data_IF_813847829727
#
_entry.id   IF_813847829727
#
_cell.length_a   1.000
_cell.length_b   1.000
_cell.length_c   1.000
_cell.angle_alpha   90.00
_cell.angle_beta   90.00
_cell.angle_gamma   90.00
#
_symmetry.space_group_name_H-M   'P 1'
#
loop_
_entity.id
_entity.type
_entity.pdbx_description
1 polymer ?
#
# COMPACT_ATOMS: atom_id res chain seq x y z
N UNK A 1 13.70 6.30 -17.34
CA UNK A 1 13.42 7.64 -16.58
C UNK A 1 13.23 7.27 -15.33
N UNK A 2 14.07 7.53 -14.38
CA UNK A 2 13.63 7.30 -12.92
C UNK A 2 13.30 8.25 -12.02
N UNK A 3 12.33 8.56 -11.46
CA UNK A 3 11.96 9.60 -9.92
C UNK A 3 12.58 9.00 -8.77
N UNK A 4 12.86 9.78 -8.36
CA UNK A 4 13.48 9.87 -6.79
C UNK A 4 14.19 8.94 -6.81
N UNK A 5 15.30 9.18 -8.06
CA UNK A 5 16.66 8.19 -8.44
C UNK A 5 17.71 8.48 -6.96
N UNK A 6 17.70 10.00 -6.61
CA UNK A 6 18.53 10.15 -5.81
C UNK A 6 18.44 9.55 -4.19
N UNK A 7 17.48 8.80 -3.95
CA UNK A 7 17.03 7.63 -3.23
C UNK A 7 17.97 6.27 -3.31
N UNK A 8 17.67 6.01 -1.82
CA UNK A 8 18.19 4.81 -1.34
C UNK A 8 18.45 3.48 -2.94
N UNK A 9 17.13 3.42 -3.03
CA UNK A 9 16.68 2.52 -4.28
C UNK A 9 16.87 3.03 -5.35
N UNK A 10 16.77 4.23 -5.69
CA UNK A 10 17.10 4.78 -7.14
C UNK A 10 18.93 4.82 -7.27
N UNK A 11 19.36 4.74 -6.48
CA UNK A 11 20.86 4.84 -7.11
C UNK A 11 21.24 3.80 -7.29
N UNK A 12 21.08 2.74 -6.15
CA UNK A 12 21.29 1.37 -6.85
C UNK A 12 20.71 1.08 -7.73
N UNK A 13 19.13 0.95 -8.34
CA UNK A 13 18.45 1.29 -9.25
C UNK A 13 19.49 1.75 -10.28
N UNK A 14 20.09 2.48 -10.53
CA UNK A 14 20.55 3.02 -11.71
C UNK A 14 21.74 2.22 -12.00
N UNK A 15 22.97 1.51 -11.09
CA UNK A 15 24.04 1.23 -11.24
C UNK A 15 23.69 -0.16 -11.77
N UNK A 16 22.31 -0.48 -11.22
CA UNK A 16 21.79 -1.95 -11.58
C UNK A 16 21.48 -2.14 -13.55
N UNK A 17 21.05 -0.83 -13.74
CA UNK A 17 20.65 -0.78 -15.45
C UNK A 17 22.07 -0.05 -16.54
N UNK A 18 22.69 0.14 -15.74
CA UNK A 18 23.95 0.34 -16.96
C UNK A 18 24.57 -0.93 -17.12
N UNK A 19 24.64 -1.87 -16.83
CA UNK A 19 25.12 -3.16 -17.81
C UNK A 19 24.51 -3.76 -18.66
N UNK A 20 23.08 -3.45 -18.56
CA UNK A 20 21.56 -3.53 -19.39
C UNK A 20 21.88 -2.56 -20.71
N UNK A 21 23.03 -1.71 -20.53
CA UNK A 21 23.30 -0.84 -22.31
C UNK A 21 22.18 0.23 -22.53
N UNK A 22 21.42 0.88 -21.41
CA UNK A 22 20.29 1.72 -22.01
C UNK A 22 20.99 3.29 -22.71
N UNK A 23 20.53 3.61 -23.61
CA UNK A 23 20.87 4.57 -24.40
C UNK A 23 20.68 6.00 -23.65
N UNK A 24 19.93 6.22 -22.25
CA UNK A 24 19.79 7.38 -21.77
C UNK A 24 19.21 6.72 -20.36
N UNK A 25 19.79 7.23 -19.09
CA UNK A 25 18.74 7.07 -18.31
C UNK A 25 18.78 8.72 -17.65
N UNK A 26 17.89 8.74 -17.44
CA UNK A 26 17.07 10.12 -16.96
C UNK A 26 16.64 10.20 -15.31
N UNK A 27 17.24 10.94 -14.69
CA UNK A 27 17.23 10.78 -13.22
C UNK A 27 16.42 12.36 -12.98
N UNK A 28 15.36 12.05 -12.34
CA UNK A 28 14.56 13.25 -11.71
C UNK A 28 14.54 13.02 -10.18
N UNK A 29 14.94 13.97 -9.50
CA UNK A 29 14.89 14.33 -8.19
C UNK A 29 14.94 16.06 -7.53
N UNK A 30 14.71 16.37 -6.28
CA UNK A 30 14.83 17.73 -6.24
C UNK A 30 15.97 18.21 -5.68
N UNK A 31 16.99 16.83 -5.80
CA UNK A 31 17.93 17.59 -5.28
C UNK A 31 19.51 16.90 -6.10
N UNK A 32 20.07 17.83 -6.73
CA UNK A 32 20.87 18.02 -7.43
C UNK A 32 22.07 16.76 -7.23
N UNK A 33 22.20 15.79 -5.91
CA UNK A 33 23.39 14.97 -5.43
C UNK A 33 22.81 13.69 -6.08
N UNK A 34 23.56 12.77 -6.77
CA UNK A 34 23.79 11.69 -7.21
C UNK A 34 24.87 11.32 -6.90
N UNK A 35 24.98 10.33 -5.72
CA UNK A 35 26.70 10.44 -5.43
C UNK A 35 26.75 9.60 -6.86
N UNK A 36 28.39 9.50 -7.30
CA UNK A 36 29.18 8.82 -8.12
C UNK A 36 28.38 8.41 -9.57
N UNK A 37 27.32 8.30 -9.73
CA UNK A 37 26.57 7.63 -10.96
C UNK A 37 26.45 8.52 -12.41
N UNK A 38 26.51 10.10 -11.38
CA UNK A 38 26.37 11.11 -12.60
C UNK A 38 27.41 11.49 -13.55
N UNK A 39 28.60 10.23 -12.84
CA UNK A 39 29.81 11.05 -14.47
C UNK A 39 29.66 10.12 -14.73
N UNK A 40 28.67 8.99 -15.46
CA UNK A 40 28.56 8.13 -16.56
C UNK A 40 27.57 9.03 -17.53
N UNK A 41 28.54 8.51 -18.92
CA UNK A 41 27.87 9.36 -19.87
C UNK A 41 26.88 9.08 -20.41
N UNK A 42 25.91 8.36 -20.11
CA UNK A 42 24.84 7.86 -20.53
C UNK A 42 23.25 8.52 -19.59
N UNK A 43 24.20 8.58 -18.57
CA UNK A 43 23.06 9.44 -16.86
C UNK A 43 22.98 10.91 -16.81
N UNK A 44 21.80 11.33 -16.97
CA UNK A 44 21.08 12.57 -17.23
C UNK A 44 20.74 12.96 -15.93
N UNK A 45 20.89 13.75 -14.43
CA UNK A 45 20.45 14.48 -13.46
C UNK A 45 19.68 15.52 -13.59
N UNK A 46 18.39 15.59 -13.40
CA UNK A 46 17.49 16.61 -14.13
C UNK A 46 16.78 17.20 -12.28
N UNK A 47 16.76 18.63 -12.31
CA UNK A 47 16.07 18.59 -10.80
C UNK A 47 14.63 19.04 -11.73
N UNK A 48 13.54 18.32 -11.14
CA UNK A 48 12.24 18.65 -10.76
C UNK A 48 11.69 17.89 -9.67
N UNK A 49 10.33 18.65 -9.29
CA UNK A 49 9.22 18.06 -8.85
C UNK A 49 8.07 17.36 -9.51
N UNK A 50 8.07 16.27 -8.59
CA UNK A 50 6.94 15.35 -9.28
C UNK A 50 5.45 16.03 -9.15
N UNK A 51 5.45 17.10 -8.30
CA UNK A 51 4.04 17.96 -8.10
C UNK A 51 3.93 18.91 -9.68
N UNK A 52 5.19 19.18 -10.03
CA UNK A 52 4.91 20.32 -10.79
C UNK A 52 5.03 19.66 -12.12
N UNK A 53 3.82 19.48 -13.25
CA UNK A 53 3.02 19.09 -14.11
C UNK A 53 4.02 19.62 -15.10
N UNK A 54 3.98 20.71 -15.31
CA UNK A 54 4.23 21.61 -16.68
C UNK A 54 5.81 21.02 -16.63
N UNK A 55 6.72 21.06 -15.24
CA UNK A 55 8.23 20.69 -15.75
C UNK A 55 8.36 19.14 -16.29
N UNK A 56 7.15 18.26 -15.86
CA UNK A 56 7.72 16.91 -16.13
C UNK A 56 6.75 17.22 -17.26
N UNK A 57 6.01 17.74 -18.45
CA UNK A 57 5.67 17.38 -19.33
C UNK A 57 6.91 18.25 -20.41
N UNK A 58 7.25 18.89 -20.07
CA UNK A 58 8.47 19.37 -20.57
C UNK A 58 9.51 18.51 -20.75
N UNK A 59 9.74 17.78 -19.73
CA UNK A 59 10.15 16.85 -19.48
C UNK A 59 10.30 15.22 -20.55
N UNK A 60 8.66 15.06 -20.44
CA UNK A 60 8.80 13.82 -21.13
C UNK A 60 8.47 14.06 -22.51
N UNK A 61 8.12 15.87 -22.97
CA UNK A 61 8.55 15.69 -24.25
C UNK A 61 9.99 15.84 -24.55
N UNK A 62 10.84 16.07 -24.07
CA UNK A 62 12.07 16.15 -24.51
C UNK A 62 13.04 14.56 -24.34
N UNK A 63 12.49 13.93 -23.45
CA UNK A 63 13.24 12.84 -23.16
C UNK A 63 13.28 11.46 -23.52
N UNK A 64 11.06 11.15 -23.57
CA UNK A 64 10.46 10.19 -24.52
C UNK A 64 11.20 9.15 -24.37
N UNK A 65 11.01 8.50 -22.34
CA UNK A 65 10.98 7.70 -22.02
C UNK A 65 10.60 6.65 -22.36
N UNK A 66 10.99 5.46 -22.58
CA UNK A 66 10.35 3.77 -23.13
C UNK A 66 9.91 3.35 -21.93
N UNK A 67 10.67 3.43 -20.53
CA UNK A 67 10.29 2.89 -19.82
C UNK A 67 10.50 3.77 -17.98
N UNK A 68 9.52 4.07 -17.61
CA UNK A 68 9.43 4.69 -15.99
C UNK A 68 9.28 4.13 -14.76
N UNK A 69 10.09 4.37 -13.89
CA UNK A 69 10.24 3.97 -12.78
C UNK A 69 9.71 5.03 -12.19
N UNK A 70 8.64 5.24 -11.09
CA UNK A 70 8.31 5.81 -10.07
C UNK A 70 9.04 5.61 -9.07
N UNK A 71 9.80 6.35 -8.20
CA UNK A 71 10.29 6.13 -6.91
C UNK A 71 10.29 6.90 -6.11
N UNK A 72 9.58 8.41 -7.02
CA UNK A 72 9.38 9.26 -6.01
C UNK A 72 8.45 9.49 -4.61
N UNK A 73 8.95 9.43 -3.76
CA UNK A 73 7.40 9.47 -2.38
C UNK A 73 7.89 10.33 -1.43
N UNK A 74 7.50 10.69 -0.86
CA UNK A 74 7.28 11.50 0.83
C UNK A 74 6.73 10.53 2.03
N UNK A 75 7.72 10.18 2.59
CA UNK A 75 7.47 9.36 3.82
C UNK A 75 8.52 10.03 4.58
N UNK A 76 7.38 10.42 6.22
CA UNK A 76 7.49 11.49 7.01
C UNK A 76 7.99 10.31 8.18
N UNK A 77 9.37 10.76 9.14
CA UNK A 77 9.59 9.85 9.94
C UNK A 77 9.94 10.50 11.33
N UNK A 78 9.90 10.42 11.88
CA UNK A 78 8.59 9.34 12.86
C UNK A 78 7.25 8.95 12.19
N UNK A 79 6.42 8.48 11.83
CA UNK A 79 5.30 8.18 11.32
C UNK A 79 4.39 9.32 12.06
N UNK A 80 4.11 9.52 13.12
CA UNK A 80 3.31 10.92 13.51
C UNK A 80 3.66 12.09 13.09
N UNK A 81 4.83 12.28 12.23
CA UNK A 81 5.21 13.44 11.28
C UNK A 81 4.45 13.49 10.12
N UNK A 82 3.84 12.08 9.92
CA UNK A 82 3.21 12.09 8.57
C UNK A 82 1.92 12.32 8.84
N UNK A 83 1.14 11.94 10.28
CA UNK A 83 -0.08 12.59 10.36
C UNK A 83 -0.31 13.79 11.12
N UNK A 84 0.90 14.30 11.21
CA UNK A 84 0.65 16.05 11.09
C UNK A 84 0.79 16.86 9.90
N UNK A 85 1.67 16.37 9.00
CA UNK A 85 2.33 17.07 7.34
C UNK A 85 1.79 15.77 6.60
N UNK A 86 0.26 15.72 6.25
CA UNK A 86 -0.79 15.00 5.84
C UNK A 86 0.11 15.67 4.14
N UNK A 87 -0.78 17.07 3.82
CA UNK A 87 -0.73 17.81 2.49
C UNK A 87 0.30 17.42 1.73
N UNK A 88 2.01 17.87 2.44
CA UNK A 88 3.22 17.53 1.62
C UNK A 88 3.25 15.83 1.07
N UNK A 89 2.78 14.57 1.71
CA UNK A 89 2.57 13.80 1.19
C UNK A 89 1.09 13.21 -0.08
N UNK A 90 0.15 14.01 0.37
CA UNK A 90 -1.32 13.92 -0.36
C UNK A 90 -0.69 14.69 -1.77
N UNK A 91 0.20 15.72 -2.16
CA UNK A 91 0.63 16.37 -2.99
C UNK A 91 1.58 15.34 -3.85
N UNK A 92 2.62 14.87 -3.53
CA UNK A 92 3.49 13.95 -3.83
C UNK A 92 3.42 12.68 -4.20
N UNK A 93 2.91 11.74 -3.34
CA UNK A 93 2.42 10.44 -3.35
C UNK A 93 0.91 10.38 -4.26
N UNK A 94 0.54 11.15 -3.90
CA UNK A 94 -1.14 10.56 -4.71
C UNK A 94 -1.12 11.70 -6.03
N UNK A 95 -1.21 13.25 -6.09
CA UNK A 95 -0.76 13.89 -7.19
C UNK A 95 -0.07 14.05 -8.07
N UNK A 96 1.29 13.82 -7.66
CA UNK A 96 2.49 13.25 -8.47
C UNK A 96 3.05 11.74 -8.88
N UNK A 97 1.67 11.01 -8.54
CA UNK A 97 1.71 9.86 -8.92
C UNK A 97 1.36 10.23 -10.46
N UNK A 98 -0.36 10.87 -10.29
CA UNK A 98 -1.46 11.03 -11.32
C UNK A 98 -0.48 11.65 -12.48
N UNK A 99 0.50 12.83 -11.66
CA UNK A 99 1.30 13.42 -13.02
C UNK A 99 2.23 12.48 -13.86
N UNK A 100 3.08 11.85 -12.99
CA UNK A 100 3.96 10.70 -13.99
C UNK A 100 2.89 9.44 -14.74
N UNK A 101 1.62 8.76 -14.47
CA UNK A 101 0.85 8.21 -14.93
C UNK A 101 0.22 9.26 -16.31
N UNK A 102 -0.10 10.49 -16.06
CA UNK A 102 -0.63 10.95 -17.27
C UNK A 102 0.34 11.46 -17.90
N UNK A 103 1.37 11.75 -17.81
CA UNK A 103 2.45 12.46 -18.45
C UNK A 103 2.90 10.94 -19.12
N UNK A 104 3.04 9.63 -18.90
CA UNK A 104 3.79 8.24 -19.17
C UNK A 104 2.43 8.23 -20.74
N UNK A 105 1.08 8.34 -20.40
CA UNK A 105 0.41 7.91 -21.17
C UNK A 105 0.61 9.23 -22.51
N UNK A 106 0.66 10.63 -21.74
CA UNK A 106 0.34 11.78 -23.11
C UNK A 106 1.71 11.03 -24.25
N UNK A 107 2.94 11.19 -23.27
CA UNK A 107 4.17 10.88 -24.31
C UNK A 107 4.61 9.75 -24.71
N UNK A 108 3.62 8.67 -24.72
CA UNK A 108 3.42 7.00 -24.84
C UNK A 108 5.05 6.61 -24.32
N UNK A 109 4.83 6.65 -23.28
CA UNK A 109 6.06 5.57 -22.66
C UNK A 109 5.77 4.04 -22.88
N UNK A 110 6.63 3.49 -23.04
CA UNK A 110 5.84 1.74 -23.08
C UNK A 110 5.44 1.08 -22.15
N UNK A 111 6.57 1.44 -20.58
CA UNK A 111 5.98 1.02 -19.87
C UNK A 111 6.15 1.91 -17.80
N UNK A 112 4.89 1.88 -17.32
CA UNK A 112 5.22 2.59 -16.16
C UNK A 112 5.39 2.03 -14.88
N UNK A 113 6.48 1.67 -14.07
CA UNK A 113 6.40 0.76 -13.01
C UNK A 113 5.99 1.61 -11.60
N UNK A 114 5.32 1.75 -10.51
CA UNK A 114 5.24 2.74 -9.41
C UNK A 114 5.74 1.69 -8.26
N UNK A 115 6.28 2.26 -7.84
CA UNK A 115 6.65 1.50 -6.44
C UNK A 115 5.91 2.22 -5.23
N UNK A 116 5.23 1.26 -4.68
CA UNK A 116 4.18 1.05 -3.38
C UNK A 116 4.74 0.23 -2.01
N UNK A 117 4.30 0.78 -1.31
CA UNK A 117 4.53 -0.48 0.43
C UNK A 117 3.46 -1.60 0.91
N UNK A 118 4.33 -2.35 1.28
CA UNK A 118 3.67 -3.79 1.82
C UNK A 118 2.04 -3.32 2.56
N UNK A 119 2.36 -2.09 3.25
CA UNK A 119 1.03 -1.54 3.81
C UNK A 119 0.15 -1.10 3.19
N UNK A 120 0.09 -1.04 2.14
CA UNK A 120 -1.24 -0.84 0.89
C UNK A 120 -1.99 -2.10 0.67
N UNK A 121 -1.62 -3.27 1.06
CA UNK A 121 -2.18 -3.96 1.02
C UNK A 121 -3.83 -4.19 1.74
N UNK A 122 -3.75 -3.56 2.42
CA UNK A 122 -4.75 -3.29 3.40
C UNK A 122 -5.93 -1.99 2.23
N UNK A 123 -7.16 -2.98 2.49
CA UNK A 123 -8.28 -2.05 1.81
C UNK A 123 -8.62 -0.71 2.21
N UNK A 124 -8.53 -0.28 3.54
CA UNK A 124 -8.82 1.33 3.74
C UNK A 124 -7.44 1.02 4.90
N UNK A 125 -6.31 1.82 4.58
CA UNK A 125 -5.48 1.68 5.62
C UNK A 125 -5.65 2.51 6.79
N UNK A 126 -5.17 2.46 8.05
CA UNK A 126 -5.25 3.62 8.86
C UNK A 126 -4.56 4.85 8.98
N UNK A 127 -3.04 4.50 8.97
CA UNK A 127 -2.11 5.37 8.52
C UNK A 127 -2.08 6.80 7.41
N UNK A 128 -2.19 7.73 7.54
CA UNK A 128 -2.10 8.79 6.11
C UNK A 128 -0.98 8.31 5.36
N UNK A 129 -0.09 8.21 5.61
CA UNK A 129 1.26 7.63 4.44
C UNK A 129 0.32 6.42 3.63
N UNK A 130 0.13 5.54 4.57
CA UNK A 130 -0.82 4.38 3.70
C UNK A 130 -1.77 4.55 3.02
N UNK A 131 -2.42 5.12 3.49
CA UNK A 131 -3.34 5.90 2.91
C UNK A 131 -3.37 6.58 1.47
N UNK A 132 -2.21 7.39 1.31
CA UNK A 132 -1.54 7.76 0.35
C UNK A 132 -0.99 6.83 -1.15
N UNK A 133 0.00 5.94 -0.20
CA UNK A 133 0.26 4.90 -1.20
C UNK A 133 -1.14 4.16 -1.83
N UNK A 134 -1.77 3.73 -1.24
CA UNK A 134 -3.24 3.04 -1.25
C UNK A 134 -3.79 3.64 -2.71
N UNK A 135 -3.73 5.39 -2.71
CA UNK A 135 -4.35 5.82 -3.66
C UNK A 135 -3.24 6.03 -4.95
N UNK A 136 -2.44 5.86 -4.39
CA UNK A 136 -1.31 5.96 -5.52
C UNK A 136 -1.29 4.61 -6.42
N UNK A 137 -1.53 3.30 -5.75
CA UNK A 137 -1.92 2.05 -6.52
C UNK A 137 -3.28 2.19 -7.21
N UNK A 138 -4.42 2.95 -6.86
CA UNK A 138 -5.53 2.86 -7.44
C UNK A 138 -5.30 4.09 -9.22
N UNK A 139 -4.73 5.22 -8.46
CA UNK A 139 -4.06 5.67 -9.65
C UNK A 139 -3.65 5.17 -10.85
N UNK A 140 -2.45 4.18 -10.55
CA UNK A 140 -1.73 3.42 -11.31
C UNK A 140 -2.28 2.57 -11.82
N UNK A 141 -2.99 2.09 -11.73
CA UNK A 141 -3.94 0.46 -11.47
C UNK A 141 -5.15 0.71 -12.52
N UNK A 142 -5.62 1.94 -12.35
CA UNK A 142 -7.15 2.77 -13.05
C UNK A 142 -6.63 2.89 -14.71
N UNK A 143 -4.93 3.37 -14.62
CA UNK A 143 -4.63 3.86 -16.05
C UNK A 143 -4.19 2.35 -16.81
N UNK A 144 -4.19 1.50 -16.36
CA UNK A 144 -3.73 0.21 -16.92
C UNK A 144 -4.88 -0.63 -17.99
N UNK A 145 -6.18 0.01 -17.61
CA UNK A 145 -7.11 -0.66 -18.21
C UNK A 145 -7.32 -0.18 -20.03
N UNK A 146 -6.73 1.37 -20.30
CA UNK A 146 -6.58 1.91 -21.26
C UNK A 146 -5.88 0.98 -22.65
N UNK A 147 -5.73 1.64 -23.96
CA UNK A 147 -5.01 1.23 -24.94
C UNK A 147 -3.75 2.17 -25.17
N UNK A 148 -3.03 2.25 -24.01
CA UNK A 148 -1.70 3.13 -23.28
C UNK A 148 -0.70 2.46 -22.72
N UNK A 149 0.37 2.82 -22.03
CA UNK A 149 1.69 2.54 -21.70
C UNK A 149 1.34 1.20 -20.61
N UNK A 150 2.05 0.02 -20.62
CA UNK A 150 2.00 -1.15 -19.69
C UNK A 150 2.16 -0.26 -17.85
N UNK A 151 1.18 -0.29 -17.49
CA UNK A 151 0.97 -0.23 -15.78
C UNK A 151 1.22 -1.06 -15.25
N UNK A 152 2.11 -1.33 -14.29
CA UNK A 152 2.61 -1.98 -12.47
C UNK A 152 2.47 -1.34 -11.33
N UNK A 153 2.44 -2.33 -10.59
CA UNK A 153 2.80 -1.63 -8.68
C UNK A 153 3.63 -2.89 -8.52
N UNK A 154 4.81 -1.85 -8.02
CA UNK A 154 5.32 -2.85 -6.73
C UNK A 154 5.19 -2.79 -5.51
N UNK A 155 4.77 -4.07 -4.77
CA UNK A 155 4.87 -3.18 -3.14
C UNK A 155 6.09 -4.22 -2.56
N UNK A 156 6.93 -3.17 -1.46
CA UNK A 156 7.97 -3.51 -1.52
C UNK A 156 7.52 -3.88 0.05
N UNK A 157 8.15 -4.76 0.84
CA UNK A 157 8.52 -4.38 2.04
C UNK A 157 9.41 -3.61 3.16
N UNK A 158 9.87 -3.30 4.12
CA UNK A 158 10.26 -2.07 4.84
C UNK A 158 12.01 -2.98 3.94
N UNK A 159 12.52 -1.56 3.38
CA UNK A 159 14.05 -1.80 3.50
C UNK A 159 14.85 -1.46 4.37
N UNK A 160 15.68 -2.42 4.70
CA UNK A 160 16.48 -2.66 5.88
C UNK A 160 17.75 -2.26 5.80
N UNK A 161 18.17 -1.68 4.66
CA UNK A 161 19.87 -1.13 4.60
C UNK A 161 19.54 0.79 4.86
N UNK A 162 20.29 1.24 5.50
CA UNK A 162 20.25 2.33 5.67
C UNK A 162 18.72 3.06 6.38
N UNK A 163 18.07 2.20 6.52
CA UNK A 163 16.90 2.58 7.41
C UNK A 163 16.73 3.70 8.26
N UNK A 164 15.97 4.69 8.23
CA UNK A 164 15.70 5.09 10.02
C UNK A 164 15.63 4.78 10.87
N UNK A 165 15.24 4.03 10.70
CA UNK A 165 14.78 2.36 11.96
C UNK A 165 16.31 1.94 12.89
N UNK A 166 17.21 1.64 12.10
CA UNK A 166 18.72 1.30 12.02
C UNK A 166 19.27 2.95 12.51
N UNK A 167 19.14 3.91 11.61
CA UNK A 167 19.72 5.03 12.18
C UNK A 167 19.24 5.66 13.88
N UNK A 168 17.75 5.36 14.02
CA UNK A 168 17.51 5.52 15.37
C UNK A 168 18.08 4.54 16.52
N UNK A 169 18.19 3.08 16.09
CA UNK A 169 19.35 1.94 16.86
C UNK A 169 20.29 2.77 17.29
N UNK A 170 21.43 2.78 16.14
CA UNK A 170 22.64 3.93 16.49
C UNK A 170 22.81 4.70 17.22
N UNK A 171 22.03 5.85 17.09
CA UNK A 171 21.54 7.08 18.23
C UNK A 171 21.40 6.58 19.15
N UNK A 172 20.82 5.69 19.43
CA UNK A 172 20.39 5.36 21.09
C UNK A 172 21.14 4.25 21.43
N UNK A 173 22.04 3.46 20.72
CA UNK A 173 23.46 3.42 21.43
C UNK A 173 24.42 3.89 21.68
N UNK A 174 24.69 4.79 20.96
CA UNK A 174 25.91 6.08 21.22
C UNK A 174 25.14 6.72 22.20
N UNK A 175 23.97 6.76 22.93
CA UNK A 175 23.02 7.51 24.23
C UNK A 175 23.36 6.56 25.32
N UNK A 176 23.29 5.10 24.85
CA UNK A 176 23.43 4.05 26.14
C UNK A 176 22.01 3.65 26.17
N UNK A 177 21.08 4.08 25.48
CA UNK A 177 20.04 3.57 25.23
C UNK A 177 19.01 3.55 24.39
N UNK A 178 18.68 2.51 23.67
CA UNK A 178 18.27 2.40 22.44
C UNK A 178 15.86 2.53 22.84
N UNK A 179 15.65 3.51 22.20
CA UNK A 179 14.07 3.40 22.25
C UNK A 179 13.04 2.45 21.58
N UNK A 180 12.27 1.79 22.07
CA UNK A 180 11.88 0.66 21.17
C UNK A 180 10.00 1.18 21.35
N UNK A 181 8.79 1.04 20.87
CA UNK A 181 7.70 1.20 21.08
C UNK A 181 7.07 0.39 21.84
N UNK A 182 7.00 -0.91 21.23
CA UNK A 182 6.85 -2.46 22.00
C UNK A 182 7.18 -3.40 21.48
N UNK A 183 7.56 -4.71 22.60
CA UNK A 183 8.38 -5.51 22.46
C UNK A 183 7.92 -6.64 21.05
N UNK A 184 6.16 -6.11 20.68
CA UNK A 184 5.67 -6.90 19.34
C UNK A 184 5.41 -6.67 18.08
N UNK A 185 6.54 -5.70 17.79
CA UNK A 185 6.13 -5.43 16.52
C UNK A 185 6.97 -6.31 15.80
N UNK A 186 6.61 -7.03 14.70
CA UNK A 186 7.15 -7.54 13.65
C UNK A 186 6.85 -6.80 12.00
N UNK A 187 8.18 -6.98 11.53
CA UNK A 187 7.42 -6.69 10.12
C UNK A 187 8.71 -7.60 8.77
N UNK A 188 8.21 -7.57 7.75
CA UNK A 188 8.88 -7.99 6.42
C UNK A 188 9.90 -6.93 6.11
N UNK A 189 11.01 -7.52 5.70
CA UNK A 189 12.10 -6.43 5.34
C UNK A 189 13.12 -7.25 4.35
N UNK A 190 13.81 -6.38 3.28
CA UNK A 190 14.30 -7.04 2.36
C UNK A 190 15.83 -6.09 2.36
N UNK A 191 16.86 -6.59 1.63
CA UNK A 191 17.58 -5.66 0.99
C UNK A 191 17.65 -4.80 0.08
N UNK A 192 18.05 -3.60 -0.34
CA UNK A 192 18.12 -2.84 -1.49
C UNK A 192 18.06 -3.21 -2.66
N UNK A 193 19.15 -4.33 -2.97
CA UNK A 193 19.56 -5.10 -4.07
C UNK A 193 18.31 -5.73 -4.76
N UNK A 194 17.88 -6.80 -3.32
CA UNK A 194 16.54 -7.47 -3.80
C UNK A 194 15.26 -6.78 -4.15
N UNK A 195 15.03 -4.89 -3.83
CA UNK A 195 14.43 -4.50 -3.93
C UNK A 195 14.51 -4.13 -5.57
N UNK A 196 15.58 -4.13 -5.96
CA UNK A 196 16.27 -3.67 -6.97
C UNK A 196 16.12 -4.73 -8.47
N UNK A 197 16.41 -5.68 -8.01
CA UNK A 197 16.20 -7.13 -8.72
C UNK A 197 14.79 -7.11 -8.78
N UNK A 198 13.50 -7.05 -7.63
CA UNK A 198 12.46 -7.16 -7.93
C UNK A 198 12.09 -6.10 -9.14
N UNK A 199 12.65 -5.10 -9.20
CA UNK A 199 11.80 -3.78 -9.99
C UNK A 199 12.05 -4.33 -11.56
N UNK A 200 13.41 -4.93 -11.97
CA UNK A 200 13.88 -5.26 -13.00
C UNK A 200 12.82 -6.20 -13.36
N UNK A 201 13.20 -7.72 -12.56
CA UNK A 201 12.70 -8.60 -13.10
C UNK A 201 10.98 -8.58 -13.16
N UNK A 202 10.36 -7.18 -12.37
CA UNK A 202 8.97 -7.38 -12.76
C UNK A 202 8.82 -6.48 -14.60
N UNK A 203 9.12 -5.75 -15.01
CA UNK A 203 9.28 -5.46 -16.17
C UNK A 203 8.84 -6.55 -17.42
N UNK A 204 9.37 -7.85 -17.54
CA UNK A 204 8.41 -8.54 -18.49
C UNK A 204 7.32 -8.81 -18.12
N UNK A 205 6.61 -8.43 -16.69
CA UNK A 205 5.64 -9.19 -16.23
C UNK A 205 4.54 -8.29 -16.19
N UNK A 206 4.77 -7.00 -16.95
CA UNK A 206 3.64 -6.18 -16.53
C UNK A 206 3.60 -6.00 -18.56
N UNK A 207 2.33 -5.91 -18.72
CA UNK A 207 1.34 -5.85 -19.89
C UNK A 207 0.08 -4.79 -19.77
N UNK A 208 0.12 -4.15 -21.29
CA UNK A 208 -0.94 -2.91 -21.44
C UNK A 208 -2.10 -3.96 -21.07
N UNK A 209 -3.09 -2.88 -20.80
CA UNK A 209 -4.68 -3.63 -20.65
C UNK A 209 -4.74 -4.54 -19.01
N UNK A 210 -3.79 -4.77 -18.59
CA UNK A 210 -3.72 -5.10 -17.28
C UNK A 210 -3.04 -5.14 -15.85
N UNK A 211 -4.17 -4.82 -15.26
CA UNK A 211 -4.21 -4.05 -13.65
C UNK A 211 -3.17 -4.83 -12.78
N UNK A 212 -1.46 -5.10 -12.94
CA UNK A 212 -0.81 -5.59 -12.68
C UNK A 212 0.03 -5.57 -10.44
N UNK A 213 -0.27 -6.15 -9.60
CA UNK A 213 0.33 -5.72 -8.49
C UNK A 213 1.41 -6.83 -8.54
N UNK A 214 3.21 -6.59 -8.31
CA UNK A 214 4.02 -7.73 -8.07
C UNK A 214 4.91 -7.16 -6.86
N UNK A 215 5.40 -8.53 -6.10
CA UNK A 215 6.09 -8.08 -5.15
C UNK A 215 7.09 -9.83 -5.46
N UNK A 216 8.23 -9.42 -4.13
CA UNK A 216 8.58 -10.76 -3.47
C UNK A 216 7.49 -12.28 -3.27
N UNK A 217 8.34 -12.90 -4.29
CA UNK A 217 7.37 -14.49 -3.29
C UNK A 217 7.91 -14.65 -2.05
N UNK A 218 8.58 -15.10 -2.04
CA UNK A 218 9.19 -15.41 -0.49
C UNK A 218 9.59 -14.50 0.02
N UNK A 219 9.62 -13.99 1.68
CA UNK A 219 9.75 -13.00 2.35
C UNK A 219 10.26 -13.27 3.32
N UNK A 220 10.54 -14.54 3.58
CA UNK A 220 11.11 -15.02 5.00
C UNK A 220 10.39 -15.13 5.83
N UNK A 221 10.78 -15.23 7.37
CA UNK A 221 10.19 -14.71 8.54
C UNK A 221 9.81 -13.13 8.74
N UNK A 222 9.05 -13.19 8.99
CA UNK A 222 8.92 -11.48 9.53
C UNK A 222 9.99 -11.25 10.82
N UNK A 223 10.91 -10.00 10.85
CA UNK A 223 11.82 -9.14 11.81
C UNK A 223 10.48 -9.00 12.79
N UNK A 224 11.51 -9.20 14.12
CA UNK A 224 10.86 -8.98 15.30
C UNK A 224 11.64 -7.83 15.68
N UNK A 225 11.01 -6.42 16.02
CA UNK A 225 11.58 -5.36 16.18
C UNK A 225 12.43 -5.36 17.90
N UNK A 226 12.37 -6.40 18.30
CA UNK A 226 12.96 -6.19 19.96
C UNK A 226 14.24 -7.15 19.59
N UNK A 227 14.17 -8.29 18.64
CA UNK A 227 15.39 -9.38 18.41
C UNK A 227 15.98 -8.37 17.69
N UNK A 228 15.92 -7.99 16.46
CA UNK A 228 16.69 -6.83 15.82
C UNK A 228 17.40 -5.59 16.57
N UNK A 229 16.68 -5.34 17.16
CA UNK A 229 17.66 -4.41 18.74
C UNK A 229 18.28 -4.90 18.93
N UNK A 230 18.51 -6.34 19.70
CA UNK A 230 19.30 -7.11 20.76
C UNK A 230 20.27 -7.46 19.49
N UNK A 231 20.19 -7.81 18.46
CA UNK A 231 21.15 -8.09 17.50
C UNK A 231 21.81 -7.17 17.49
N UNK A 232 21.18 -5.78 16.96
CA UNK A 232 22.55 -4.48 16.41
C UNK A 232 23.35 -4.08 18.11
N UNK A 233 22.53 -4.33 19.07
CA UNK A 233 23.19 -4.07 20.56
C UNK A 233 24.30 -4.97 20.26
N UNK A 234 24.17 -6.06 20.42
CA UNK A 234 25.54 -7.68 20.11
C UNK A 234 26.37 -7.12 19.48
N UNK A 235 25.74 -7.40 18.38
CA UNK A 235 27.02 -7.26 17.14
C UNK A 235 27.99 -5.57 17.16
N UNK A 236 27.44 -4.91 17.68
CA UNK A 236 28.30 -3.20 18.01
C UNK A 236 29.36 -3.50 19.51
N UNK A 237 28.90 -4.54 20.09
CA UNK A 237 29.92 -4.54 21.35
C UNK A 237 28.73 -3.77 22.54
N UNK A 238 27.66 -3.19 22.42
CA UNK A 238 27.31 -1.70 23.18
C UNK A 238 26.70 -2.45 24.41
N UNK A 239 26.46 -1.53 25.56
CA UNK A 239 25.91 -2.18 26.27
C UNK A 239 23.93 -1.56 26.57
N UNK A 240 24.17 -0.93 25.60
CA UNK A 240 23.00 -0.02 25.52
C UNK A 240 21.73 -1.08 26.34
N UNK A 241 21.01 -0.38 27.25
CA UNK A 241 19.56 -0.83 27.56
C UNK A 241 18.39 -0.42 26.82
N UNK A 242 17.50 -0.96 27.04
CA UNK A 242 16.13 -0.99 25.65
C UNK A 242 14.85 -0.48 26.64
N UNK A 243 14.51 0.63 26.20
CA UNK A 243 13.00 1.01 27.11
C UNK A 243 11.98 1.18 26.00
N UNK A 244 10.81 0.97 26.18
CA UNK A 244 9.90 0.86 25.82
C UNK A 244 8.65 2.19 25.49
N UNK A 245 8.93 3.17 24.99
CA UNK A 245 7.96 4.17 24.84
C UNK A 245 6.73 4.32 24.73
N UNK A 246 5.81 2.90 24.47
CA UNK A 246 4.71 2.76 24.16
C UNK A 246 4.30 2.83 22.82
N UNK A 247 3.09 2.59 22.14
CA UNK A 247 2.86 3.17 20.79
C UNK A 247 2.47 4.23 20.89
N UNK A 248 3.02 5.17 19.92
CA UNK A 248 2.46 6.63 19.85
C UNK A 248 0.83 6.78 19.31
N UNK A 249 0.33 7.69 20.08
CA UNK A 249 -1.73 7.91 19.28
C UNK A 249 -1.33 7.92 17.27
N UNK A 250 -2.34 6.66 17.20
CA UNK A 250 -2.18 6.94 15.76
C UNK A 250 -1.21 6.14 15.04
N UNK A 251 -0.29 5.22 15.21
CA UNK A 251 0.33 3.87 15.06
C UNK A 251 -0.42 2.46 15.72
N UNK A 252 -1.64 3.02 16.32
CA UNK A 252 -2.15 1.37 17.18
C UNK A 252 -2.57 0.46 16.13
N UNK A 253 -2.53 0.24 14.81
CA UNK A 253 -3.01 -0.17 13.04
C UNK A 253 -3.05 -1.67 13.62
N UNK A 254 -4.41 -2.37 14.08
CA UNK A 254 -4.61 -3.59 13.86
C UNK A 254 -5.29 -3.56 12.32
N UNK A 255 -4.40 -4.95 12.08
CA UNK A 255 -4.34 -5.50 11.04
C UNK A 255 -5.86 -6.31 10.68
N UNK A 256 -6.55 -5.89 10.07
CA UNK A 256 -7.92 -6.89 9.13
C UNK A 256 -7.49 -8.02 8.76
N UNK A 257 -7.59 -9.22 9.83
CA UNK A 257 -7.49 -10.69 8.90
C UNK A 257 -8.37 -10.79 7.65
N UNK A 258 -9.05 -9.90 7.49
CA UNK A 258 -9.78 -10.19 5.65
C UNK A 258 -9.12 -9.61 4.87
N UNK A 259 -7.64 -9.48 4.96
CA UNK A 259 -7.06 -8.93 4.03
C UNK A 259 -6.35 -10.33 3.16
N UNK A 260 -6.26 -10.99 4.21
CA UNK A 260 -5.32 -12.28 3.70
C UNK A 260 -6.55 -13.64 3.60
N UNK A 261 -5.95 -14.09 2.18
CA UNK A 261 -7.14 -15.31 1.85
C UNK A 261 -6.64 -16.17 2.43
N UNK A 262 -8.35 -17.07 3.26
CA UNK A 262 -7.72 -18.17 3.65
C UNK A 262 -8.66 -19.72 2.65
N UNK A 263 -8.95 -19.24 1.46
CA UNK A 263 -9.95 -20.42 1.25
C UNK A 263 -9.56 -21.55 0.44
N UNK A 264 -8.07 -21.98 0.58
CA UNK A 264 -7.66 -23.19 0.74
C UNK A 264 -6.68 -24.01 1.28
N UNK A 265 -6.62 -25.37 1.28
CA UNK A 265 -5.54 -26.21 2.09
C UNK A 265 -3.98 -26.66 2.28
N UNK A 266 -3.38 -26.94 3.30
CA UNK A 266 -2.42 -27.10 3.45
C UNK A 266 -0.89 -26.70 2.44
N UNK A 267 -1.42 -26.10 1.13
CA UNK A 267 0.13 -25.76 0.40
C UNK A 267 0.07 -24.37 -0.32
N UNK A 268 -0.69 -23.46 0.02
CA UNK A 268 -0.58 -22.23 -0.42
C UNK A 268 -1.04 -21.60 0.91
N UNK A 269 -0.17 -20.94 1.18
CA UNK A 269 0.28 -19.95 2.45
C UNK A 269 -0.08 -18.42 1.76
N UNK A 270 -1.04 -17.72 2.76
CA UNK A 270 -1.57 -16.59 2.03
C UNK A 270 -0.21 -15.53 2.30
N UNK A 271 -0.26 -14.59 1.09
CA UNK A 271 0.97 -13.86 0.91
C UNK A 271 0.64 -12.51 1.53
N UNK A 272 1.49 -12.10 2.43
CA UNK A 272 1.26 -10.54 3.36
C UNK A 272 1.48 -9.68 2.64
N UNK A 273 1.84 -9.63 1.49
CA UNK A 273 1.39 -8.12 0.44
C UNK A 273 0.57 -8.63 -0.59
N UNK A 274 -0.51 -9.46 -0.82
CA UNK A 274 -1.46 -9.57 -1.91
C UNK A 274 -2.94 -9.64 -1.23
N UNK A 275 -3.77 -8.93 -1.87
CA UNK A 275 -4.87 -9.14 0.02
C UNK A 275 -6.09 -10.02 -1.08
N UNK A 276 -7.24 -10.41 -0.16
CA UNK A 276 -7.80 -11.63 -1.02
C UNK A 276 -8.82 -10.99 -1.91
N UNK A 277 -8.88 -9.48 -2.33
CA UNK A 277 -9.43 -9.14 -3.54
C UNK A 277 -8.45 -9.34 -4.94
N UNK A 278 -7.61 -9.72 -5.08
CA UNK A 278 -6.38 -9.71 -5.67
C UNK A 278 -6.10 -11.38 -6.16
N UNK A 279 -6.33 -11.17 -7.39
CA UNK A 279 -5.90 -13.24 -8.12
C UNK A 279 -5.10 -13.06 -8.65
N UNK A 280 -4.20 -13.98 -7.52
CA UNK A 280 -2.74 -14.62 -7.75
C UNK A 280 -3.07 -15.14 -9.82
N UNK A 281 -1.61 -14.27 -10.12
CA UNK A 281 -0.94 -14.98 -11.56
C UNK A 281 -0.34 -15.85 -11.69
N UNK A 282 -0.92 -17.50 -12.06
CA UNK A 282 -0.18 -18.40 -12.52
C UNK A 282 1.18 -18.12 -13.80
N UNK A 283 2.01 -17.37 -13.67
CA UNK A 283 2.98 -17.39 -14.83
C UNK A 283 4.42 -17.80 -14.38
N UNK A 284 4.98 -18.82 -15.64
CA UNK A 284 6.01 -19.49 -15.33
C UNK A 284 7.03 -18.76 -15.41
N UNK A 285 7.11 -16.91 -15.39
CA UNK A 285 8.04 -16.26 -15.60
C UNK A 285 8.19 -15.73 -14.15
N UNK A 286 7.34 -15.79 -13.18
CA UNK A 286 7.12 -15.15 -11.76
C UNK A 286 7.90 -16.18 -10.97
N UNK A 287 7.75 -17.82 -11.16
CA UNK A 287 8.26 -18.86 -10.76
C UNK A 287 10.01 -18.46 -11.00
N UNK A 288 10.39 -18.24 -11.97
CA UNK A 288 11.74 -17.89 -12.45
C UNK A 288 12.40 -16.76 -12.02
N UNK A 289 11.31 -15.77 -11.68
CA UNK A 289 12.30 -14.67 -11.38
C UNK A 289 12.32 -14.31 -9.78
N UNK A 290 11.42 -15.52 -8.84
CA UNK A 290 11.16 -15.26 -7.51
C UNK A 290 10.42 -13.99 -7.07
N UNK A 291 9.58 -14.24 -7.62
CA UNK A 291 8.31 -12.93 -7.65
C UNK A 291 7.16 -13.24 -7.80
N UNK A 292 6.40 -12.67 -6.99
CA UNK A 292 5.04 -13.06 -7.55
C UNK A 292 3.87 -11.58 -7.93
N UNK A 293 3.22 -12.46 -8.93
CA UNK A 293 2.08 -11.50 -9.54
C UNK A 293 0.54 -11.82 -9.14
N UNK A 294 -0.08 -10.60 -8.88
CA UNK A 294 -1.75 -10.76 -9.01
C UNK A 294 -2.11 -9.50 -9.84
N UNK A 295 -3.46 -10.23 -10.18
CA UNK A 295 -4.23 -8.90 -11.00
C UNK A 295 -5.11 -8.15 -9.96
N UNK A 296 -5.02 -6.86 -9.67
CA UNK A 296 -5.98 -5.70 -8.83
C UNK A 296 -7.28 -6.17 -9.34
N UNK A 297 -8.24 -5.95 -8.99
CA UNK A 297 -9.99 -5.72 -9.15
C UNK A 297 -9.72 -4.26 -10.17
N UNK A 298 -10.58 -4.43 -11.06
CA UNK A 298 -10.68 -2.96 -11.82
C UNK A 298 -11.33 -2.14 -11.04
N UNK A 299 -10.78 -1.20 -11.09
CA UNK A 299 -11.02 0.46 -10.77
C UNK A 299 -11.55 1.07 -11.80
N UNK A 300 -12.19 1.96 -11.51
CA UNK A 300 -13.10 2.88 -12.58
C UNK A 300 -11.83 4.11 -12.90
N UNK A 301 -11.59 4.46 -14.22
CA UNK A 301 -10.72 5.54 -13.85
C UNK A 301 -11.32 6.89 -13.87
N UNK A 302 -12.73 6.61 -14.71
CA UNK A 302 -13.39 8.12 -14.08
C UNK A 302 -13.80 8.38 -12.33
N UNK A 303 -14.27 7.03 -12.13
CA UNK A 303 -14.27 7.38 -10.58
C UNK A 303 -13.42 7.27 -10.06
N UNK A 304 -11.52 6.79 -9.63
CA UNK A 304 -10.37 7.30 -9.55
C UNK A 304 -10.41 8.57 -9.98
N UNK A 305 -10.89 9.37 -10.79
CA UNK A 305 -10.41 10.70 -11.26
C UNK A 305 -11.20 11.73 -10.46
N UNK A 306 -12.45 11.78 -10.39
CA UNK A 306 -13.64 12.28 -9.59
C UNK A 306 -13.38 12.35 -8.13
N UNK A 307 -12.68 10.78 -7.66
CA UNK A 307 -12.60 10.96 -5.95
C UNK A 307 -10.85 12.16 -6.07
N UNK A 308 -9.99 12.10 -6.97
CA UNK A 308 -8.82 12.40 -6.48
C UNK A 308 -9.45 14.23 -7.00
N UNK A 309 -10.29 14.45 -7.90
CA UNK A 309 -10.71 15.68 -8.03
C UNK A 309 -11.23 16.47 -6.81
N UNK A 310 -12.00 15.79 -6.36
CA UNK A 310 -12.61 16.04 -4.60
C UNK A 310 -11.72 15.94 -3.69
N UNK A 311 -11.04 15.15 -3.71
CA UNK A 311 -9.73 15.63 -2.71
C UNK A 311 -8.70 16.74 -3.01
N UNK A 312 -8.29 16.95 -4.38
CA UNK A 312 -7.47 18.25 -4.34
C UNK A 312 -8.26 19.69 -4.44
N UNK A 313 -10.14 19.49 -4.51
CA UNK A 313 -10.64 20.70 -3.66
C UNK A 313 -10.75 20.62 -2.09
N UNK A 314 -10.62 19.51 -1.75
CA UNK A 314 -10.44 19.78 -0.04
C UNK A 314 -9.13 19.82 0.12
N UNK A 315 -8.28 19.52 -0.71
CA UNK A 315 -7.02 20.27 0.00
C UNK A 315 -6.36 21.32 0.00
N UNK A 316 -6.80 21.90 -1.09
CA UNK A 316 -6.86 23.42 -1.57
C UNK A 316 -7.67 24.11 -0.39
N UNK A 317 -7.07 24.74 0.50
CA UNK A 317 -7.40 25.53 1.54
C UNK A 317 -7.53 25.39 3.14
N UNK A 318 -7.52 23.92 3.20
CA UNK A 318 -7.28 23.09 4.74
C UNK A 318 -6.04 23.33 5.03
N UNK A 319 -6.24 23.78 6.21
CA UNK A 319 -4.59 23.81 7.04
C UNK A 319 -3.94 22.36 7.17
N UNK A 320 -2.68 22.36 7.25
CA UNK A 320 -2.34 20.73 7.28
C UNK A 320 -2.13 20.37 8.49
N UNK A 321 -2.39 19.03 8.95
CA UNK A 321 -2.41 18.58 10.01
C UNK A 321 -3.73 18.56 10.84
N UNK A 322 -5.18 18.89 9.68
CA UNK A 322 -6.38 19.12 10.05
C UNK A 322 -7.14 17.83 10.54
N UNK A 323 -8.17 17.91 11.14
CA UNK A 323 -9.08 17.04 11.53
C UNK A 323 -9.73 16.76 9.96
N UNK A 324 -10.56 17.88 9.68
CA UNK A 324 -10.84 17.62 8.31
C UNK A 324 -10.18 17.32 6.92
N UNK A 325 -8.49 17.83 7.22
CA UNK A 325 -7.68 17.06 5.64
C UNK A 325 -7.62 15.68 6.13
N UNK A 326 -7.81 15.08 7.19
CA UNK A 326 -8.05 13.52 7.17
C UNK A 326 -8.93 12.70 6.88
N UNK A 327 -10.11 13.36 7.45
CA UNK A 327 -11.19 12.93 6.99
C UNK A 327 -11.27 13.01 5.56
N UNK A 328 -11.44 14.34 5.02
CA UNK A 328 -11.45 13.73 3.37
C UNK A 328 -10.29 12.56 2.73
N UNK A 329 -9.47 13.12 2.98
CA UNK A 329 -8.77 11.48 2.84
C UNK A 329 -9.09 10.17 2.76
N UNK A 330 -9.73 10.36 3.95
CA UNK A 330 -10.14 8.84 4.61
C UNK A 330 -11.63 8.71 3.62
N UNK A 331 -12.26 9.57 3.43
CA UNK A 331 -13.29 9.56 2.77
C UNK A 331 -12.67 8.98 0.96
N UNK A 332 -12.05 9.62 0.93
CA UNK A 332 -11.42 9.23 -0.67
C UNK A 332 -10.67 7.68 -0.64
N UNK A 333 -10.13 7.50 -0.05
CA UNK A 333 -9.79 5.64 -0.12
C UNK A 333 -11.48 4.97 0.27
N UNK A 334 -12.10 5.15 1.36
CA UNK A 334 -13.61 4.49 2.00
C UNK A 334 -14.36 4.55 0.36
N UNK A 335 -14.44 5.87 -0.50
CA UNK A 335 -15.19 5.47 -1.23
C UNK A 335 -14.61 4.73 -2.55
N UNK A 336 -13.34 4.53 -2.65
CA UNK A 336 -12.88 3.95 -4.01
C UNK A 336 -13.09 2.39 -3.23
N UNK A 337 -12.35 2.17 -2.25
CA UNK A 337 -13.15 0.73 -1.59
C UNK A 337 -14.53 0.67 -1.73
N UNK A 338 -15.33 1.29 -1.12
CA UNK A 338 -16.53 0.80 -1.43
C UNK A 338 -17.19 0.63 -2.83
N UNK A 339 -16.42 1.28 -3.61
CA UNK A 339 -16.63 1.05 -5.41
C UNK A 339 -16.10 -0.69 -5.73
N UNK A 340 -14.98 -0.77 -5.20
CA UNK A 340 -14.43 -2.07 -5.41
C UNK A 340 -14.68 -3.48 -4.76
N UNK A 341 -15.19 -2.67 -3.57
CA UNK A 341 -16.18 -4.07 -2.83
C UNK A 341 -17.86 -4.29 -3.46
N UNK A 342 -18.21 -3.24 -4.25
CA UNK A 342 -19.42 -3.17 -4.42
C UNK A 342 -19.77 -4.01 -5.99
N UNK A 343 -18.40 -4.33 -6.74
CA UNK A 343 -17.79 -4.98 -7.82
C UNK A 343 -17.60 -5.98 -7.21
N UNK A 344 -17.18 -6.23 -6.32
CA UNK A 344 -17.00 -8.08 -5.33
C UNK A 344 -18.04 -9.12 -5.48
N UNK A 345 -17.83 -10.38 -5.53
CA UNK A 345 -18.72 -11.35 -5.86
C UNK A 345 -19.00 -11.19 -4.05
N UNK A 346 -20.54 -11.73 -3.91
CA UNK A 346 -20.93 -11.51 -2.69
C UNK A 346 -20.33 -12.84 -1.54
N UNK A 347 -19.56 -13.95 -2.08
CA UNK A 347 -19.50 -15.28 -1.28
C UNK A 347 -17.67 -14.65 -1.00
N UNK A 348 -16.95 -13.56 -2.02
CA UNK A 348 -15.72 -13.29 -1.43
C UNK A 348 -15.78 -12.10 -0.28
N UNK A 349 -16.68 -11.44 -0.13
CA UNK A 349 -17.08 -10.35 0.82
C UNK A 349 -17.45 -10.69 2.17
N UNK A 350 -18.45 -12.15 1.93
CA UNK A 350 -18.27 -12.75 3.34
C UNK A 350 -17.88 -13.52 3.85
N UNK A 351 -16.80 -13.94 3.60
CA UNK A 351 -15.46 -14.49 3.67
C UNK A 351 -14.50 -13.26 4.53
N UNK A 352 -14.65 -12.67 3.45
CA UNK A 352 -13.38 -11.22 3.67
C UNK A 352 -13.95 -10.92 5.01
N UNK A 353 -15.62 -10.20 5.89
CA UNK A 353 -15.92 -10.21 6.45
C UNK A 353 -15.74 -11.01 7.48
N UNK A 354 -15.73 -12.78 7.39
CA UNK A 354 -15.73 -13.72 8.05
C UNK A 354 -14.23 -14.09 8.78
N UNK A 355 -13.61 -13.90 7.93
CA UNK A 355 -11.70 -14.21 8.29
C UNK A 355 -11.38 -13.03 8.67
N UNK A 356 -12.45 -11.40 9.10
CA UNK A 356 -11.26 -10.07 9.67
C UNK A 356 -12.66 -9.92 10.79
N UNK A 357 -13.49 -10.02 11.00
CA UNK A 357 -13.87 -10.11 11.95
C UNK A 357 -15.09 -10.71 12.67
N UNK A 358 -15.19 -12.11 12.65
CA UNK A 358 -16.12 -12.81 13.16
C UNK A 358 -16.08 -12.84 14.59
N UNK A 359 -16.62 -13.32 15.51
CA UNK A 359 -16.44 -13.28 16.72
C UNK A 359 -15.22 -14.17 17.18
N UNK A 360 -14.89 -15.15 16.50
CA UNK A 360 -14.11 -15.86 17.02
C UNK A 360 -12.58 -15.17 16.43
N UNK A 361 -12.27 -14.52 15.49
CA UNK A 361 -11.63 -13.71 15.13
C UNK A 361 -11.03 -12.65 16.06
N UNK A 362 -11.61 -11.78 16.21
CA UNK A 362 -11.63 -11.03 17.36
C UNK A 362 -11.39 -11.16 18.44
N UNK A 363 -11.79 -12.46 19.11
CA UNK A 363 -11.54 -12.59 20.29
C UNK A 363 -9.24 -13.15 20.19
N UNK A 364 -9.63 -14.27 19.38
CA UNK A 364 -7.78 -14.23 18.77
C UNK A 364 -7.23 -13.19 19.10
N UNK A 365 -7.58 -11.96 17.83
CA UNK A 365 -6.48 -11.25 17.51
C UNK A 365 -6.53 -10.24 18.98
N UNK A 366 -7.48 -10.26 20.23
CA UNK A 366 -7.58 -9.15 21.11
C UNK A 366 -8.28 -7.76 20.75
N UNK A 367 -8.84 -8.19 19.52
CA UNK A 367 -9.91 -6.50 18.89
C UNK A 367 -10.91 -6.88 18.69
N UNK A 368 -11.78 -5.45 18.21
CA UNK A 368 -13.45 -5.14 18.52
C UNK A 368 -13.55 -4.88 17.21
N UNK A 369 -15.18 -5.08 16.39
CA UNK A 369 -14.80 -4.12 15.28
C UNK A 369 -14.98 -2.74 15.25
N UNK A 370 -14.98 -2.27 16.00
CA UNK A 370 -14.58 -0.27 16.07
C UNK A 370 -13.39 -0.23 15.34
N UNK A 371 -12.50 -1.41 16.32
CA UNK A 371 -10.58 -1.13 15.67
C UNK A 371 -11.42 -1.66 13.59
N UNK A 372 -12.08 -2.01 12.92
CA UNK A 372 -12.00 -2.20 11.95
C UNK A 372 -12.89 -1.57 11.35
N UNK A 373 -13.27 -0.62 11.70
CA UNK A 373 -14.07 0.20 11.12
C UNK A 373 -14.60 0.98 10.15
N UNK A 374 -13.43 1.34 9.83
CA UNK A 374 -12.98 1.96 8.07
C UNK A 374 -13.32 1.18 6.91
N UNK A 375 -12.56 0.00 7.55
CA UNK A 375 -12.74 -1.10 6.24
C UNK A 375 -14.34 -1.87 5.93
N UNK A 376 -14.98 -2.10 7.58
CA UNK A 376 -15.80 -2.58 7.47
C UNK A 376 -17.33 -1.91 7.36
N UNK A 377 -17.41 -0.54 7.11
CA UNK A 377 -18.20 0.32 6.79
C UNK A 377 -18.79 -0.09 4.82
N UNK A 378 -17.56 0.69 4.34
CA UNK A 378 -17.70 -0.01 2.60
C UNK A 378 -18.09 -1.91 2.80
N UNK A 379 -16.99 -1.94 3.22
CA UNK A 379 -17.51 -3.66 2.71
C UNK A 379 -18.89 -3.79 3.41
N UNK A 380 -19.57 -3.66 4.74
CA UNK A 380 -20.81 -4.23 4.56
C UNK A 380 -22.08 -3.47 4.14
N UNK A 381 -21.36 -2.10 3.62
CA UNK A 381 -22.98 -1.31 2.74
C UNK A 381 -22.91 -2.18 1.23
N UNK A 382 -22.05 -3.02 1.11
CA UNK A 382 -21.78 -3.96 -0.59
C UNK A 382 -22.32 -5.58 -0.04
N UNK A 383 -22.13 -5.86 1.05
CA UNK A 383 -22.75 -7.13 1.38
C UNK A 383 -23.96 -6.90 1.98
N UNK A 384 -24.24 -6.19 2.97
CA UNK A 384 -24.97 -6.55 3.73
C UNK A 384 -26.86 -6.69 2.49
N UNK A 385 -27.04 -5.65 1.66
CA UNK A 385 -27.65 -6.15 0.30
C UNK A 385 -27.48 -7.45 0.26
N UNK A 386 -27.25 -7.93 -0.08
CA UNK A 386 -26.95 -8.87 -1.09
C UNK A 386 -27.05 -10.77 0.01
N UNK A 387 -26.55 -10.55 0.98
CA UNK A 387 -26.25 -11.71 2.24
C UNK A 387 -27.66 -12.87 2.31
N UNK A 388 -27.56 -13.95 1.81
CA UNK A 388 -28.54 -14.93 1.88
C UNK A 388 -28.42 -15.81 2.76
N UNK A 389 -29.23 -16.60 3.50
CA UNK A 389 -29.25 -17.50 4.34
C UNK A 389 -27.87 -19.06 4.07
N UNK A 390 -28.28 -19.32 2.58
CA UNK A 390 -27.53 -20.05 1.88
C UNK A 390 -26.27 -19.69 1.68
N UNK A 391 -25.80 -18.19 1.34
CA UNK A 391 -24.72 -17.81 1.38
C UNK A 391 -23.99 -18.14 2.69
N UNK A 392 -24.04 -17.28 3.77
CA UNK A 392 -23.73 -17.42 5.27
C UNK A 392 -23.25 -18.74 5.52
N UNK A 393 -23.83 -20.03 4.75
CA UNK A 393 -24.16 -21.46 5.68
C UNK A 393 -22.82 -21.70 4.58
N UNK A 394 -22.52 -21.22 3.53
CA UNK A 394 -22.00 -21.82 2.42
C UNK A 394 -20.31 -21.02 2.84
N UNK A 395 -19.89 -19.84 3.30
CA UNK A 395 -18.70 -19.54 3.61
C UNK A 395 -18.79 -19.83 4.79
N UNK A 396 -19.28 -20.75 5.82
CA UNK A 396 -18.90 -21.46 7.38
C UNK A 396 -19.50 -20.14 8.29
N UNK A 397 -20.30 -19.55 8.23
CA UNK A 397 -20.54 -18.66 9.26
C UNK A 397 -21.69 -19.27 9.95
N UNK A 398 -21.65 -19.42 11.16
CA UNK A 398 -22.90 -19.88 12.17
C UNK A 398 -23.71 -18.58 11.92
N UNK A 399 -25.08 -19.26 11.89
CA UNK A 399 -26.26 -18.29 12.41
C UNK A 399 -25.94 -17.21 13.44
N UNK A 400 -25.63 -18.04 14.75
CA UNK A 400 -25.26 -17.47 15.71
C UNK A 400 -24.01 -16.41 15.59
N UNK A 401 -23.17 -16.86 15.63
CA UNK A 401 -22.05 -16.54 14.98
C UNK A 401 -22.10 -15.06 14.64
N UNK A 402 -22.68 -15.28 13.38
CA UNK A 402 -23.37 -13.69 12.39
C UNK A 402 -24.11 -12.64 13.06
N UNK A 403 -25.23 -13.16 13.96
CA UNK A 403 -26.18 -11.98 14.61
C UNK A 403 -25.19 -11.74 15.74
N UNK A 404 -24.10 -12.43 16.37
CA UNK A 404 -23.36 -11.69 17.06
C UNK A 404 -22.60 -10.80 16.31
N UNK A 405 -21.57 -11.03 15.35
CA UNK A 405 -21.00 -9.98 14.54
C UNK A 405 -22.27 -8.96 14.13
N UNK A 406 -23.25 -8.75 13.84
CA UNK A 406 -24.39 -8.48 13.46
C UNK A 406 -24.72 -7.06 14.56
N UNK A 407 -24.55 -7.45 16.00
CA UNK A 407 -25.01 -6.80 17.27
C UNK A 407 -23.82 -5.58 17.28
N UNK A 408 -22.31 -6.39 17.19
CA UNK A 408 -21.38 -5.52 17.14
C UNK A 408 -21.20 -4.93 16.22
N UNK A 409 -21.20 -4.77 14.80
CA UNK A 409 -21.61 -4.01 13.74
C UNK A 409 -22.43 -3.03 14.38
N UNK A 410 -23.70 -3.23 15.23
CA UNK A 410 -24.68 -1.74 15.32
C UNK A 410 -24.37 -1.04 16.08
N UNK A 411 -23.07 -0.70 16.41
CA UNK A 411 -22.35 -0.22 17.73
C UNK A 411 -21.42 0.86 16.75
N UNK A 412 -21.43 0.14 15.31
CA UNK A 412 -20.44 1.33 14.15
C UNK A 412 -21.49 2.34 14.09
N UNK A 413 -21.61 3.66 14.27
CA UNK A 413 -22.84 4.53 13.84
C UNK A 413 -23.30 4.39 12.05
N UNK A 414 -22.27 4.40 11.58
CA UNK A 414 -22.41 4.43 9.67
C UNK A 414 -23.44 3.18 9.16
N UNK A 415 -23.24 1.90 10.11
CA UNK A 415 -23.90 0.64 9.66
C UNK A 415 -25.15 0.39 10.57
N UNK A 416 -25.34 0.94 11.86
CA UNK A 416 -26.69 0.74 12.90
C UNK A 416 -28.04 1.13 11.76
N UNK A 417 -28.34 1.64 11.18
CA UNK A 417 -29.67 1.65 10.28
C UNK A 417 -29.15 0.71 9.00
N UNK A 418 -28.20 0.42 8.41
CA UNK A 418 -28.38 -0.58 7.56
C UNK A 418 -28.58 -2.10 8.71
N UNK A 419 -28.00 -2.47 9.80
CA UNK A 419 -27.51 -3.72 10.13
C UNK A 419 -29.26 -3.74 11.09
N UNK A 420 -29.81 -2.63 11.33
CA UNK A 420 -31.35 -2.62 11.91
C UNK A 420 -31.96 -3.07 10.94
N UNK A 421 -32.21 -3.00 9.82
CA UNK A 421 -33.33 -3.25 8.71
C UNK A 421 -33.00 -4.85 8.28
N UNK A 422 -31.75 -5.40 8.10
CA UNK A 422 -31.50 -6.67 8.19
C UNK A 422 -31.80 -7.56 9.20
N UNK A 423 -31.65 -6.81 10.83
CA UNK A 423 -32.12 -8.06 11.64
C UNK A 423 -33.88 -7.65 11.34
N UNK A 424 -34.53 -7.14 11.50
CA UNK A 424 -35.80 -6.38 11.11
C UNK A 424 -36.37 -7.18 9.96
N UNK A 425 -35.98 -7.16 9.07
CA UNK A 425 -36.76 -7.82 8.08
C UNK A 425 -36.52 -9.54 7.42
N UNK A 426 -35.45 -9.82 8.76
CA UNK A 426 -35.66 -11.41 9.11
C UNK A 426 -36.37 -11.83 9.67
N UNK A 427 -37.08 -11.58 11.13
CA UNK A 427 -37.92 -11.46 11.82
C UNK A 427 -39.20 -11.81 10.87
N UNK A 428 -39.63 -11.22 10.15
CA UNK A 428 -40.54 -10.97 9.12
C UNK A 428 -41.24 -12.25 8.39
N UNK A 429 -39.80 -12.59 7.91
CA UNK A 429 -39.42 -13.95 7.21
C UNK A 429 -39.34 -15.26 7.53
N UNK A 430 -39.57 -15.10 9.24
CA UNK A 430 -39.96 -16.25 10.18
C UNK A 430 -41.59 -16.29 10.74
N UNK A 431 -42.08 -15.44 10.38
CA UNK A 431 -43.32 -15.43 10.72
C UNK A 431 -44.88 -15.80 10.43
#
# INVERSE_FOLDING_TARGET
MVTGGTGHIGKVLIQRLLPYGPRRVVLISRSPTVGGASSHRVVRTVQADVRDRNSLTTLFARYRPDVVYHLAEKRLLPPSLGEIRMADMISTNVFGTRNIVDCSREFRARQCIVVSTAKAVQYVPFHVYDQTQKLEEWVTLAASVDNGPAYGVIRLPDVLDDSWLLHKMRGGMAKGLVALQTPHISFYAQQVGEAVDLLLNTLPLVEAGQARIVSSEDLGWPINLLDLALYKIYESGSRAGIYFTGTPPGNEGHVFQGVLDWTAPTRRIPHPLHNALEHRIEDPRTAAAGVRASYAPPCDAEIVSAVLDQLQRDASGIPDGSIRLRASLRRAVSRLALKVFSETSPERLVEIARWGASPSILRLTGTAVMHHRDTLIPLMQSLLPKVTPQLLFRSGWNLDEWETFLGAASEIPELKELVTERMSARRCSMG
#
